data_IF_319271250418
#
_entry.id   IF_319271250418
#
_cell.length_a   1.000
_cell.length_b   1.000
_cell.length_c   1.000
_cell.angle_alpha   90.00
_cell.angle_beta   90.00
_cell.angle_gamma   90.00
#
_symmetry.space_group_name_H-M   'P 1'
#
loop_
_entity.id
_entity.type
_entity.pdbx_description
1 polymer ?
#
# COMPACT_ATOMS: atom_id res chain seq x y z
N UNK A 1 -16.08 -0.14 13.91
CA UNK A 1 -15.02 -0.98 13.68
C UNK A 1 -15.26 -2.23 14.07
N UNK A 2 -15.82 -3.42 12.94
CA UNK A 2 -15.70 -4.96 13.03
C UNK A 2 -14.65 -5.33 13.83
N UNK A 3 -14.83 -6.21 15.07
CA UNK A 3 -14.00 -6.35 15.30
C UNK A 3 -13.76 -8.05 14.51
N UNK A 4 -11.81 -8.19 14.08
CA UNK A 4 -11.29 -8.78 13.12
C UNK A 4 -11.28 -10.53 13.93
N UNK A 5 -11.68 -10.53 14.86
CA UNK A 5 -11.59 -11.93 16.32
C UNK A 5 -12.43 -12.23 16.90
N UNK A 6 -13.45 -12.25 16.23
CA UNK A 6 -14.56 -12.67 17.17
C UNK A 6 -15.24 -14.11 16.82
N UNK A 7 -15.29 -15.28 17.45
CA UNK A 7 -15.18 -16.60 17.92
C UNK A 7 -16.85 -16.84 17.30
N UNK A 8 -17.71 -15.79 17.42
CA UNK A 8 -18.92 -15.92 17.16
C UNK A 8 -19.46 -16.06 15.72
N UNK A 9 -18.47 -16.06 14.94
CA UNK A 9 -18.71 -16.15 13.40
C UNK A 9 -17.72 -16.96 12.95
N UNK A 10 -16.94 -17.78 13.71
CA UNK A 10 -16.41 -19.17 12.79
C UNK A 10 -17.50 -19.88 12.63
N UNK A 11 -17.05 -20.67 11.59
CA UNK A 11 -17.74 -22.15 11.21
C UNK A 11 -17.28 -22.59 12.26
N UNK A 12 -16.07 -23.29 13.12
CA UNK A 12 -16.10 -24.11 14.25
C UNK A 12 -15.49 -23.32 15.30
N UNK A 13 -15.83 -22.54 16.81
CA UNK A 13 -15.64 -21.78 17.22
C UNK A 13 -14.27 -21.92 18.10
N UNK A 14 -14.37 -23.33 18.79
CA UNK A 14 -13.37 -23.91 19.59
C UNK A 14 -11.53 -24.68 18.58
N UNK A 15 -11.77 -24.79 17.40
CA UNK A 15 -11.12 -25.01 16.51
C UNK A 15 -10.42 -23.42 16.53
N UNK A 16 -11.00 -22.54 16.48
CA UNK A 16 -10.60 -21.38 16.20
C UNK A 16 -9.94 -20.92 17.61
N UNK A 17 -10.85 -20.91 18.59
CA UNK A 17 -9.97 -20.60 19.57
C UNK A 17 -8.38 -21.40 19.99
N UNK A 18 -8.52 -22.51 19.75
CA UNK A 18 -7.41 -23.44 19.33
C UNK A 18 -6.25 -22.92 18.86
N UNK A 19 -6.38 -22.36 17.43
CA UNK A 19 -5.68 -22.27 16.80
C UNK A 19 -5.34 -20.60 17.04
N UNK A 20 -5.89 -19.55 17.73
CA UNK A 20 -5.60 -18.48 18.16
C UNK A 20 -4.86 -18.62 18.90
N UNK A 21 -4.85 -19.70 20.35
CA UNK A 21 -4.15 -19.83 21.48
C UNK A 21 -2.53 -20.28 20.92
N UNK A 22 -2.66 -21.19 19.60
CA UNK A 22 -1.43 -21.77 19.21
C UNK A 22 -0.32 -20.28 18.23
N UNK A 23 -1.02 -19.51 18.16
CA UNK A 23 -0.30 -18.63 17.07
C UNK A 23 -0.42 -17.24 18.21
N UNK A 24 -0.83 -16.85 18.87
CA UNK A 24 -0.98 -15.70 19.66
C UNK A 24 -1.28 -15.48 21.30
N UNK A 25 -1.36 -16.75 21.85
CA UNK A 25 -1.25 -17.20 23.04
C UNK A 25 -2.59 -17.44 23.72
N UNK A 26 -2.82 -16.88 25.18
CA UNK A 26 -4.07 -17.17 25.60
C UNK A 26 -4.66 -15.33 25.13
N UNK A 27 -5.92 -15.66 24.17
CA UNK A 27 -6.82 -14.68 23.61
C UNK A 27 -7.07 -13.27 24.58
N UNK A 28 -6.78 -13.45 25.82
CA UNK A 28 -7.26 -12.39 26.86
C UNK A 28 -6.20 -11.44 27.04
N UNK A 29 -5.34 -11.82 26.86
CA UNK A 29 -4.13 -10.64 27.11
C UNK A 29 -4.06 -9.94 25.52
N UNK A 30 -4.13 -10.64 24.34
CA UNK A 30 -4.40 -10.22 23.19
C UNK A 30 -5.44 -8.71 23.06
N UNK A 31 -6.64 -9.64 23.48
CA UNK A 31 -7.72 -8.38 24.21
C UNK A 31 -7.44 -7.31 24.95
N UNK A 32 -6.25 -7.72 25.98
CA UNK A 32 -6.24 -6.34 27.05
C UNK A 32 -5.10 -5.86 26.36
N UNK A 33 -4.28 -6.25 25.54
CA UNK A 33 -3.19 -4.88 25.35
C UNK A 33 -4.04 -4.28 24.19
N UNK A 34 -4.67 -4.68 23.16
CA UNK A 34 -5.74 -3.74 22.37
C UNK A 34 -6.46 -2.82 22.96
N UNK A 35 -7.07 -3.21 24.36
CA UNK A 35 -8.30 -2.46 24.89
C UNK A 35 -7.24 -1.18 25.80
N UNK A 36 -5.92 -1.22 26.03
CA UNK A 36 -4.84 -0.74 26.55
C UNK A 36 -5.07 0.68 25.88
N UNK A 37 -5.68 1.67 26.64
CA UNK A 37 -5.51 3.47 26.31
C UNK A 37 -4.38 4.26 25.87
N UNK A 38 -4.02 4.12 24.56
CA UNK A 38 -2.85 4.45 23.88
C UNK A 38 -2.05 5.82 25.21
N UNK A 39 -1.27 6.19 25.09
CA UNK A 39 -0.50 6.70 25.66
C UNK A 39 -1.16 8.21 25.20
N UNK A 40 -1.15 9.12 26.55
CA UNK A 40 -2.09 10.46 26.22
C UNK A 40 -1.03 11.55 25.05
N UNK A 41 -1.80 11.54 24.21
CA UNK A 41 -1.48 12.08 23.01
C UNK A 41 -0.97 13.45 23.82
N UNK A 42 0.28 13.85 23.04
CA UNK A 42 0.71 15.19 23.25
C UNK A 42 -0.13 16.40 23.09
N UNK A 43 -0.52 17.29 24.03
CA UNK A 43 -1.01 18.42 24.10
C UNK A 43 -1.69 19.12 22.59
N UNK A 44 -2.21 19.40 22.45
CA UNK A 44 -2.24 20.33 21.26
C UNK A 44 -2.14 21.63 21.08
N UNK A 45 -1.80 22.32 22.40
CA UNK A 45 -1.48 23.38 22.37
C UNK A 45 0.43 23.30 22.31
N UNK A 46 0.71 22.84 22.82
CA UNK A 46 2.33 22.24 22.72
C UNK A 46 2.84 21.84 21.24
N UNK A 47 1.79 20.70 20.34
CA UNK A 47 1.57 20.49 18.85
C UNK A 47 1.61 22.02 17.92
N UNK A 48 1.28 23.22 18.77
CA UNK A 48 1.01 24.17 17.79
C UNK A 48 2.31 25.34 18.01
N UNK A 49 2.76 25.28 18.96
CA UNK A 49 3.60 26.24 19.15
C UNK A 49 5.34 25.45 18.61
N UNK A 50 5.28 24.13 18.52
CA UNK A 50 6.66 23.37 18.06
C UNK A 50 6.15 23.45 16.17
N UNK A 51 5.11 23.27 15.74
CA UNK A 51 5.08 23.47 14.25
C UNK A 51 5.37 24.86 14.07
N UNK A 52 4.94 26.15 14.68
CA UNK A 52 5.56 27.17 14.05
C UNK A 52 6.84 27.58 14.14
N UNK A 53 7.78 26.91 14.73
CA UNK A 53 8.88 27.54 15.29
C UNK A 53 9.71 26.68 14.79
N UNK A 54 9.38 25.57 14.12
CA UNK A 54 10.12 24.55 13.01
C UNK A 54 9.80 25.20 11.99
N UNK A 55 9.49 25.94 11.20
CA UNK A 55 8.72 26.55 9.89
C UNK A 55 9.64 27.69 9.86
N UNK A 56 10.44 28.63 10.78
CA UNK A 56 11.07 29.45 10.83
C UNK A 56 12.37 29.67 10.26
N UNK A 57 12.83 28.14 11.19
CA UNK A 57 14.07 28.19 11.09
C UNK A 57 14.91 27.13 9.93
N UNK A 58 14.51 26.64 8.74
CA UNK A 58 15.01 26.12 7.49
C UNK A 58 15.82 26.99 6.98
N UNK A 59 16.78 27.44 6.81
CA UNK A 59 17.39 28.12 5.91
C UNK A 59 17.21 27.33 4.85
N UNK A 60 16.37 28.14 3.04
CA UNK A 60 16.19 27.49 2.54
C UNK A 60 16.89 27.16 1.68
N UNK A 61 16.98 26.17 1.43
CA UNK A 61 18.69 25.11 0.69
C UNK A 61 19.34 25.79 -0.41
N UNK A 62 20.47 25.77 -0.62
CA UNK A 62 20.68 26.93 -1.73
C UNK A 62 20.81 26.78 -2.65
N UNK A 63 21.14 24.93 -2.88
CA UNK A 63 21.38 24.02 -4.25
C UNK A 63 19.66 23.77 -4.61
N UNK A 64 18.81 24.17 -4.25
CA UNK A 64 17.48 23.48 -4.19
C UNK A 64 17.13 23.62 -6.30
N UNK A 65 17.68 25.06 -6.70
CA UNK A 65 16.92 24.86 -7.93
C UNK A 65 18.01 24.15 -8.89
N UNK A 66 19.20 23.45 -8.54
CA UNK A 66 20.22 22.56 -9.10
C UNK A 66 19.67 20.97 -8.71
N UNK A 67 19.12 20.60 -7.67
CA UNK A 67 18.46 19.22 -7.16
C UNK A 67 16.85 19.56 -8.13
N UNK A 68 16.33 20.59 -8.59
CA UNK A 68 15.39 20.70 -9.03
C UNK A 68 15.34 20.26 -10.70
N UNK A 69 16.66 20.79 -11.14
CA UNK A 69 17.12 20.66 -12.62
C UNK A 69 17.26 19.34 -12.70
N UNK A 70 17.90 18.55 -12.32
CA UNK A 70 18.98 17.04 -12.27
C UNK A 70 17.37 15.95 -11.91
N UNK A 71 16.44 16.25 -11.36
CA UNK A 71 15.30 15.42 -11.18
C UNK A 71 14.20 16.10 -12.65
N UNK A 72 14.41 17.04 -13.00
CA UNK A 72 13.52 16.94 -14.24
C UNK A 72 14.36 16.27 -15.57
N UNK A 73 15.75 16.53 -15.30
CA UNK A 73 16.79 15.66 -16.25
C UNK A 73 16.31 14.10 -15.98
N UNK A 74 16.58 13.56 -15.04
CA UNK A 74 16.70 12.42 -14.42
C UNK A 74 14.85 11.68 -15.23
N UNK A 75 13.89 12.45 -14.98
CA UNK A 75 12.53 12.17 -15.53
C UNK A 75 12.50 12.32 -17.09
N UNK A 76 12.91 13.47 -17.22
CA UNK A 76 13.38 13.11 -18.82
C UNK A 76 14.03 11.68 -19.66
N UNK A 77 14.70 11.50 -18.77
CA UNK A 77 16.00 10.48 -19.30
C UNK A 77 15.45 9.57 -18.67
N UNK A 78 14.32 9.19 -17.93
CA UNK A 78 13.64 7.72 -17.68
C UNK A 78 13.19 7.46 -18.51
N UNK A 79 12.92 5.96 -18.53
CA UNK A 79 12.40 5.46 -20.11
C UNK A 79 11.15 5.79 -20.25
N UNK A 80 10.89 6.49 -20.99
CA UNK A 80 9.63 7.08 -21.89
C UNK A 80 8.77 6.05 -21.42
N UNK A 81 7.69 5.97 -20.85
CA UNK A 81 6.49 5.04 -20.74
C UNK A 81 5.97 5.14 -22.46
N UNK A 82 7.14 4.44 -23.58
CA UNK A 82 7.04 3.69 -24.68
C UNK A 82 5.61 2.65 -24.03
N UNK A 83 5.10 2.06 -24.76
CA UNK A 83 4.44 1.04 -24.88
C UNK A 83 5.11 -0.13 -24.43
N UNK A 84 5.28 -0.85 -23.44
CA UNK A 84 5.91 -1.95 -23.16
C UNK A 84 6.58 -2.99 -24.70
N UNK A 85 7.66 -3.49 -24.74
CA UNK A 85 7.90 -3.94 -26.20
C UNK A 85 6.81 -5.08 -26.00
N UNK A 86 5.90 -5.52 -27.36
CA UNK A 86 5.24 -6.68 -27.68
C UNK A 86 5.93 -7.95 -27.74
N UNK A 87 5.56 -8.42 -26.67
CA UNK A 87 6.22 -9.95 -26.66
C UNK A 87 5.39 -10.52 -27.92
N UNK A 88 6.35 -11.54 -28.34
CA UNK A 88 5.88 -12.08 -29.81
C UNK A 88 5.29 -13.13 -29.31
N UNK A 89 5.70 -13.79 -27.81
CA UNK A 89 5.16 -15.49 -27.29
C UNK A 89 4.06 -14.64 -26.36
N UNK A 90 3.44 -15.42 -25.60
CA UNK A 90 1.95 -15.37 -24.89
C UNK A 90 2.76 -15.77 -23.56
N UNK A 91 2.68 -14.72 -23.04
CA UNK A 91 3.41 -14.46 -21.05
C UNK A 91 2.95 -15.54 -20.52
N UNK A 92 1.76 -16.43 -21.06
CA UNK A 92 1.71 -17.12 -20.19
C UNK A 92 0.55 -18.55 -21.18
N UNK A 93 0.28 -19.69 -20.50
CA UNK A 93 -0.35 -20.47 -21.29
C UNK A 93 -2.20 -20.22 -21.67
N UNK A 94 -2.23 -20.34 -22.76
CA UNK A 94 -3.60 -20.03 -22.70
C UNK A 94 -4.20 -18.40 -23.05
N UNK A 95 -3.10 -17.52 -22.92
CA UNK A 95 -3.26 -16.52 -23.69
C UNK A 95 -3.71 -16.24 -25.68
N UNK A 96 -4.37 -15.11 -25.77
CA UNK A 96 -4.43 -15.35 -26.99
C UNK A 96 -4.31 -13.77 -27.51
N UNK A 97 -3.83 -13.78 -28.48
CA UNK A 97 -3.18 -12.16 -29.63
C UNK A 97 -4.61 -11.46 -29.64
N UNK A 98 -4.90 -10.79 -28.95
CA UNK A 98 -5.88 -9.70 -29.34
C UNK A 98 -5.33 -8.36 -30.45
N UNK A 99 -6.30 -8.41 -31.86
CA UNK A 99 -5.80 -7.35 -32.44
C UNK A 99 -6.84 -6.13 -32.05
N UNK A 100 -7.61 -5.47 -31.30
CA UNK A 100 -8.04 -4.42 -31.17
C UNK A 100 -7.34 -4.09 -29.62
N UNK A 101 -6.50 -4.72 -28.87
CA UNK A 101 -5.27 -3.36 -27.90
C UNK A 101 -4.26 -3.96 -28.33
N UNK A 102 -3.64 -4.58 -29.13
CA UNK A 102 -2.31 -5.45 -29.99
C UNK A 102 -1.63 -6.12 -28.32
N UNK A 103 -2.52 -6.58 -28.07
CA UNK A 103 -1.62 -6.92 -26.41
C UNK A 103 -2.47 -8.65 -26.17
N UNK A 104 -1.63 -9.53 -25.14
CA UNK A 104 -2.18 -10.41 -25.16
C UNK A 104 -3.24 -10.60 -24.21
N UNK A 105 -4.13 -11.15 -24.32
CA UNK A 105 -5.86 -11.39 -23.57
C UNK A 105 -5.71 -12.40 -22.52
N UNK A 106 -6.64 -12.89 -21.90
CA UNK A 106 -7.08 -14.26 -21.54
C UNK A 106 -7.53 -14.79 -21.57
N UNK A 107 -8.29 -16.10 -22.21
CA UNK A 107 -9.17 -16.74 -22.82
C UNK A 107 -10.57 -16.38 -21.86
N UNK A 108 -10.49 -15.78 -20.92
CA UNK A 108 -11.76 -15.32 -19.61
C UNK A 108 -11.92 -13.93 -19.77
N UNK A 109 -11.63 -13.38 -21.20
CA UNK A 109 -11.83 -12.14 -21.35
C UNK A 109 -11.47 -11.23 -20.46
N UNK A 110 -9.95 -10.81 -19.92
CA UNK A 110 -9.77 -10.15 -19.10
C UNK A 110 -8.79 -9.64 -20.25
N UNK A 111 -9.08 -8.54 -20.82
CA UNK A 111 -8.37 -7.68 -21.77
C UNK A 111 -7.89 -6.66 -21.35
N UNK A 112 -7.36 -5.57 -22.85
CA UNK A 112 -6.95 -4.16 -22.34
C UNK A 112 -7.77 -3.41 -22.79
N UNK A 113 -8.70 -3.96 -23.81
CA UNK A 113 -9.76 -3.30 -23.95
C UNK A 113 -11.16 -3.45 -23.12
N UNK A 114 -10.98 -4.00 -22.28
CA UNK A 114 -12.27 -3.98 -20.83
C UNK A 114 -11.86 -3.61 -19.58
N UNK A 115 -10.67 -3.35 -19.20
CA UNK A 115 -9.78 -3.28 -18.09
C UNK A 115 -9.60 -1.78 -17.93
N UNK A 116 -10.51 -1.06 -18.53
CA UNK A 116 -10.23 0.37 -18.24
C UNK A 116 -10.92 1.18 -16.85
#
# INVERSE_FOLDING_TARGET
MSATYRCDHAADPELFERLMRERYGPLDKVLAERNQPGPPGPDPARRRRHLMARSCTSTPDPDAAEHLADLKEAIAQGPLRGPAPVLKHPPAPGMTWCHACDGWCTAQGICGCNNR
#
